data_IF_940444906056
#
_entry.id   IF_940444906056
#
_cell.length_a   1.000
_cell.length_b   1.000
_cell.length_c   1.000
_cell.angle_alpha   90.00
_cell.angle_beta   90.00
_cell.angle_gamma   90.00
#
_symmetry.space_group_name_H-M   'P 1'
#
loop_
_entity.id
_entity.type
_entity.pdbx_description
1 polymer ?
#
# COMPACT_ATOMS: atom_id res chain seq x y z
N UNK A 1 19.02 34.61 0.88
CA UNK A 1 18.40 34.78 2.20
C UNK A 1 19.30 33.94 2.83
N UNK A 2 20.84 34.46 2.96
CA UNK A 2 21.60 33.43 3.08
C UNK A 2 23.11 34.45 4.00
N UNK A 3 22.22 35.63 4.83
CA UNK A 3 23.22 36.33 5.68
C UNK A 3 22.56 36.57 6.88
N UNK A 4 22.74 35.60 7.46
CA UNK A 4 22.33 35.56 9.77
C UNK A 4 23.34 34.59 9.53
N UNK A 5 23.62 34.59 10.61
CA UNK A 5 24.97 33.87 11.60
C UNK A 5 23.41 32.94 12.05
N UNK A 6 23.87 31.53 11.19
CA UNK A 6 23.63 30.82 12.03
C UNK A 6 24.59 29.57 11.99
N UNK A 7 24.67 29.24 13.18
CA UNK A 7 25.99 27.94 13.12
C UNK A 7 25.84 26.74 11.83
N UNK A 8 27.14 26.61 11.97
CA UNK A 8 27.58 25.81 11.47
C UNK A 8 26.27 24.57 10.94
N UNK A 9 26.52 24.69 9.77
CA UNK A 9 25.63 23.41 9.02
C UNK A 9 25.38 22.62 8.14
N UNK A 10 26.19 21.56 8.08
CA UNK A 10 26.48 20.55 7.04
C UNK A 10 25.71 20.12 5.89
N UNK A 11 24.30 20.06 5.95
CA UNK A 11 22.96 19.82 5.43
C UNK A 11 21.98 20.97 5.29
N UNK A 12 21.70 21.18 3.97
CA UNK A 12 20.54 22.15 3.71
C UNK A 12 19.71 21.64 3.02
N UNK A 13 18.24 21.74 2.98
CA UNK A 13 17.02 20.82 2.14
C UNK A 13 16.20 21.87 2.11
N UNK A 14 15.81 22.66 0.32
CA UNK A 14 14.67 23.32 0.40
C UNK A 14 14.11 22.45 -0.59
N UNK A 15 12.99 22.85 -0.57
CA UNK A 15 11.47 22.16 -1.33
C UNK A 15 10.79 23.38 -1.57
N UNK A 16 10.76 22.86 -3.20
CA UNK A 16 9.94 24.02 -4.11
C UNK A 16 8.61 23.24 -4.78
N UNK A 17 7.41 24.05 -3.86
CA UNK A 17 6.24 23.57 -4.33
C UNK A 17 5.74 23.82 -5.78
N UNK A 18 6.50 24.94 -6.46
CA UNK A 18 5.73 25.98 -7.59
C UNK A 18 5.92 25.24 -8.69
N UNK A 19 6.50 23.76 -9.18
CA UNK A 19 6.33 22.95 -10.14
C UNK A 19 5.12 22.61 -10.48
N UNK A 20 5.11 21.72 -8.80
CA UNK A 20 3.93 20.98 -8.85
C UNK A 20 2.44 21.31 -8.89
N UNK A 21 2.14 22.46 -8.22
CA UNK A 21 1.12 23.36 -8.05
C UNK A 21 0.35 23.81 -9.75
N UNK A 22 1.83 24.21 -10.30
CA UNK A 22 1.56 24.90 -11.70
C UNK A 22 1.06 23.21 -12.33
N UNK A 23 1.55 22.37 -12.39
CA UNK A 23 0.76 21.13 -13.03
C UNK A 23 -0.53 20.52 -12.78
N UNK A 24 -0.86 20.55 -11.34
CA UNK A 24 -1.91 20.25 -10.72
C UNK A 24 -3.04 21.63 -11.61
N UNK A 25 -2.53 22.70 -11.37
CA UNK A 25 -3.41 24.11 -11.80
C UNK A 25 -3.83 24.37 -13.68
N UNK A 26 -2.60 23.55 -13.98
CA UNK A 26 -2.67 24.16 -15.87
C UNK A 26 -2.23 22.91 -16.95
N UNK A 27 -1.79 21.48 -16.47
CA UNK A 27 -1.51 20.39 -17.00
C UNK A 27 0.68 20.90 -17.44
N UNK A 28 0.66 19.87 -17.32
CA UNK A 28 2.55 19.52 -17.69
C UNK A 28 3.14 20.66 -18.58
N UNK A 29 2.05 20.48 -20.25
CA UNK A 29 2.01 21.14 -21.19
C UNK A 29 2.20 22.33 -21.44
N UNK A 30 1.63 23.17 -20.33
CA UNK A 30 1.22 24.54 -20.86
C UNK A 30 2.15 25.28 -20.66
N UNK A 31 1.71 26.41 -21.27
CA UNK A 31 3.17 27.34 -21.14
C UNK A 31 3.06 28.30 -19.82
N UNK A 32 2.47 28.13 -18.74
CA UNK A 32 2.60 28.39 -17.74
C UNK A 32 3.65 27.61 -16.97
N UNK A 33 3.97 26.42 -17.37
CA UNK A 33 4.75 25.41 -16.84
C UNK A 33 6.26 25.40 -17.24
N UNK A 34 5.99 26.15 -18.67
CA UNK A 34 7.45 26.60 -18.94
C UNK A 34 8.12 27.92 -18.37
N UNK A 35 7.03 28.94 -18.02
CA UNK A 35 7.70 30.05 -17.05
C UNK A 35 8.26 29.84 -15.95
N UNK A 36 7.39 28.69 -14.69
CA UNK A 36 8.05 27.88 -13.73
C UNK A 36 9.27 27.18 -13.54
N UNK A 37 8.99 27.01 -14.80
CA UNK A 37 10.52 25.52 -14.50
C UNK A 37 11.55 26.56 -15.37
N UNK A 38 11.64 27.64 -15.89
CA UNK A 38 12.67 29.04 -15.90
C UNK A 38 12.83 29.50 -14.55
N UNK A 39 11.66 29.65 -13.97
CA UNK A 39 11.79 30.56 -12.58
C UNK A 39 12.60 29.54 -11.60
N UNK A 40 12.64 28.09 -11.80
CA UNK A 40 13.00 27.09 -11.13
C UNK A 40 14.89 27.16 -11.68
N UNK A 41 14.83 27.07 -13.11
CA UNK A 41 16.31 27.33 -13.61
C UNK A 41 16.74 28.37 -13.07
N UNK A 42 16.69 29.67 -13.03
CA UNK A 42 16.95 31.26 -12.35
C UNK A 42 17.74 30.63 -10.92
N UNK A 43 16.92 30.28 -10.10
CA UNK A 43 17.28 30.14 -8.59
C UNK A 43 18.32 29.19 -8.55
N UNK A 44 18.19 27.99 -9.48
CA UNK A 44 19.41 26.75 -9.70
C UNK A 44 20.80 27.53 -9.54
N UNK A 45 20.84 28.42 -10.98
CA UNK A 45 22.14 29.02 -11.64
C UNK A 45 22.93 29.77 -9.91
N UNK A 46 21.49 30.75 -9.75
CA UNK A 46 22.18 31.45 -8.75
C UNK A 46 22.74 30.25 -7.48
N UNK A 47 22.17 29.53 -7.07
CA UNK A 47 22.45 28.56 -6.05
C UNK A 47 24.20 27.84 -6.98
N UNK A 48 23.81 27.22 -7.91
CA UNK A 48 25.45 27.09 -8.31
C UNK A 48 26.56 28.65 -8.46
N UNK A 49 26.12 29.35 -8.59
CA UNK A 49 27.31 30.45 -8.90
C UNK A 49 27.70 30.76 -6.89
N UNK A 50 26.77 30.11 -6.18
CA UNK A 50 27.14 30.85 -4.47
C UNK A 50 27.65 29.83 -3.66
N UNK A 51 28.04 28.38 -4.80
CA UNK A 51 28.16 27.48 -4.25
C UNK A 51 29.43 27.08 -3.60
N UNK A 52 30.61 26.72 -2.88
CA UNK A 52 31.53 26.07 -2.56
C UNK A 52 32.55 24.91 -3.30
N UNK A 53 33.25 24.71 -3.03
CA UNK A 53 34.46 23.97 -4.28
C UNK A 53 34.21 22.36 -2.99
N UNK A 54 33.50 22.59 -1.70
CA UNK A 54 33.72 21.58 -0.89
C UNK A 54 31.75 20.96 -0.31
N UNK A 55 31.15 21.53 -1.15
CA UNK A 55 29.44 21.06 -1.58
C UNK A 55 28.99 20.51 -2.08
N UNK A 56 28.60 19.54 -2.34
CA UNK A 56 27.51 18.54 -3.37
C UNK A 56 26.20 19.28 -3.65
N UNK A 57 25.83 19.54 -4.26
CA UNK A 57 24.03 20.52 -4.99
C UNK A 57 23.75 18.93 -5.03
N UNK A 58 22.25 18.18 -4.99
CA UNK A 58 21.65 17.65 -5.30
C UNK A 58 20.01 18.32 -5.53
N UNK A 59 19.61 18.27 -7.10
CA UNK A 59 17.93 18.67 -6.82
C UNK A 59 17.54 17.34 -7.74
N UNK A 60 16.73 17.40 -7.42
CA UNK A 60 15.43 15.82 -7.46
C UNK A 60 14.13 16.04 -7.43
N UNK A 61 13.36 15.29 -8.36
CA UNK A 61 11.87 15.37 -7.80
C UNK A 61 11.37 14.11 -6.95
N UNK A 62 10.55 13.94 -6.06
CA UNK A 62 10.04 13.11 -5.93
C UNK A 62 8.80 12.40 -6.31
N UNK A 63 8.17 13.51 -7.31
CA UNK A 63 7.25 12.29 -8.71
C UNK A 63 7.22 13.11 -9.80
N UNK A 64 6.67 12.25 -10.75
CA UNK A 64 6.41 13.11 -11.54
C UNK A 64 4.80 13.53 -12.18
N UNK A 65 4.39 13.28 -12.99
CA UNK A 65 2.87 14.13 -13.39
C UNK A 65 1.98 13.54 -14.64
N UNK A 66 1.42 13.14 -14.31
CA UNK A 66 0.53 12.53 -16.00
C UNK A 66 0.15 13.91 -16.91
N UNK A 67 -0.42 13.34 -17.64
CA UNK A 67 -0.90 14.59 -18.78
C UNK A 67 -2.07 15.43 -18.39
N UNK A 68 -2.97 15.15 -17.16
CA UNK A 68 -3.61 15.40 -16.77
C UNK A 68 -3.36 16.64 -15.68
N UNK A 69 -1.98 16.77 -15.46
CA UNK A 69 -1.98 17.60 -14.05
C UNK A 69 -1.89 16.83 -12.56
N UNK A 70 -2.35 15.12 -12.73
CA UNK A 70 -2.11 14.84 -11.54
C UNK A 70 -1.09 13.61 -11.17
N UNK A 71 -0.72 13.08 -10.35
CA UNK A 71 -0.22 12.13 -9.55
C UNK A 71 -0.49 11.21 -8.51
N UNK A 72 0.11 10.53 -8.34
CA UNK A 72 -0.07 9.38 -7.30
C UNK A 72 -0.70 7.74 -7.18
N UNK A 73 -0.57 7.83 -9.06
CA UNK A 73 -1.08 6.54 -9.61
C UNK A 73 0.35 5.75 -10.15
N UNK A 74 0.41 5.06 -11.58
CA UNK A 74 1.40 3.53 -10.97
C UNK A 74 2.32 3.51 -12.73
N UNK A 75 1.67 4.88 -13.36
CA UNK A 75 2.48 5.33 -14.83
C UNK A 75 4.00 5.58 -14.69
N UNK A 76 4.74 5.44 -15.90
CA UNK A 76 5.53 5.82 -16.01
C UNK A 76 6.07 7.40 -15.62
N UNK A 77 4.73 7.86 -16.53
CA UNK A 77 5.18 9.15 -16.03
C UNK A 77 5.16 10.13 -14.56
N UNK A 78 4.53 9.26 -14.39
CA UNK A 78 4.00 9.36 -12.27
C UNK A 78 4.78 9.09 -11.26
N UNK A 79 5.68 8.00 -11.66
CA UNK A 79 6.32 7.32 -11.37
C UNK A 79 7.92 7.75 -11.23
N UNK A 80 8.41 8.23 -12.39
CA UNK A 80 9.60 8.99 -12.82
C UNK A 80 9.72 10.67 -12.13
N UNK A 81 11.26 11.01 -12.42
CA UNK A 81 11.20 12.06 -11.32
C UNK A 81 13.15 12.35 -11.74
N UNK A 82 13.47 13.71 -11.85
CA UNK A 82 14.60 13.66 -12.53
C UNK A 82 15.35 14.00 -11.35
N UNK A 83 16.99 13.48 -11.60
CA UNK A 83 18.07 13.62 -10.53
C UNK A 83 19.24 14.87 -11.15
N UNK A 84 19.60 15.68 -10.42
CA UNK A 84 20.89 16.38 -11.12
C UNK A 84 21.79 16.27 -9.49
N UNK A 85 23.31 16.33 -9.94
CA UNK A 85 23.97 16.03 -8.41
C UNK A 85 25.05 17.00 -9.83
N UNK A 86 25.47 17.87 -8.93
CA UNK A 86 26.61 19.21 -9.03
C UNK A 86 27.63 19.51 -7.96
N UNK A 87 28.68 19.02 -8.55
CA UNK A 87 30.05 19.77 -7.59
C UNK A 87 31.16 20.40 -8.71
N UNK A 88 31.26 21.09 -7.76
CA UNK A 88 32.11 22.40 -8.68
C UNK A 88 33.89 21.52 -8.94
N UNK A 89 33.98 20.79 -7.99
CA UNK A 89 35.23 19.57 -8.00
C UNK A 89 35.01 18.79 -8.94
N UNK A 90 34.20 18.88 -10.18
CA UNK A 90 33.98 17.62 -11.01
C UNK A 90 34.15 16.29 -10.53
N UNK A 91 33.42 15.80 -9.31
CA UNK A 91 34.20 14.51 -8.99
C UNK A 91 33.02 13.31 -9.31
N UNK A 92 32.55 13.86 -10.39
CA UNK A 92 31.54 12.94 -11.09
C UNK A 92 32.02 12.39 -12.75
N UNK A 93 32.19 11.02 -12.55
CA UNK A 93 32.55 10.54 -13.65
C UNK A 93 31.33 9.78 -14.15
N UNK A 94 30.84 9.60 -15.72
CA UNK A 94 30.24 9.26 -16.59
C UNK A 94 30.44 7.76 -16.58
N UNK A 95 29.55 7.26 -16.75
CA UNK A 95 30.29 5.90 -17.12
C UNK A 95 30.22 5.84 -18.72
N UNK A 96 31.06 4.32 -19.42
CA UNK A 96 31.97 4.82 -20.42
C UNK A 96 30.99 4.61 -21.89
N UNK A 97 29.64 3.84 -21.62
CA UNK A 97 28.43 4.47 -22.52
C UNK A 97 27.83 5.35 -22.96
N UNK A 98 27.99 6.49 -23.81
CA UNK A 98 27.35 7.58 -23.79
C UNK A 98 26.51 7.52 -24.12
N UNK A 99 25.45 6.59 -24.48
CA UNK A 99 24.17 5.86 -25.29
C UNK A 99 23.36 6.35 -23.90
N UNK A 100 23.76 6.00 -22.39
CA UNK A 100 22.82 6.29 -21.12
C UNK A 100 22.71 7.50 -21.06
N UNK A 101 23.36 8.41 -21.74
CA UNK A 101 22.97 9.99 -21.55
C UNK A 101 21.96 10.93 -22.45
N UNK A 102 21.59 10.14 -23.41
CA UNK A 102 20.92 10.88 -24.49
C UNK A 102 19.39 10.90 -23.78
N UNK A 103 19.35 12.78 -23.94
CA UNK A 103 18.69 13.61 -23.36
C UNK A 103 17.40 13.82 -24.40
N UNK A 104 17.36 12.94 -25.75
CA UNK A 104 16.87 12.89 -26.86
C UNK A 104 15.43 12.23 -26.71
N UNK A 105 14.09 12.35 -27.35
CA UNK A 105 13.36 11.70 -26.96
C UNK A 105 12.23 11.90 -25.14
N UNK A 106 12.45 12.78 -24.89
CA UNK A 106 11.91 13.19 -23.33
C UNK A 106 13.62 12.47 -22.37
N UNK A 107 14.18 12.00 -22.89
CA UNK A 107 15.12 11.13 -21.97
C UNK A 107 14.68 9.63 -22.01
N UNK A 108 13.87 9.36 -22.65
CA UNK A 108 13.30 7.83 -22.49
C UNK A 108 15.30 6.39 -22.64
N UNK A 109 15.89 7.23 -23.25
CA UNK A 109 17.50 6.38 -22.90
C UNK A 109 18.02 7.04 -22.41
N UNK A 110 17.77 7.78 -21.47
CA UNK A 110 18.33 8.44 -20.22
C UNK A 110 18.67 7.34 -19.26
N UNK A 111 19.70 7.15 -18.31
CA UNK A 111 20.21 6.25 -17.38
C UNK A 111 19.29 6.91 -16.14
N UNK A 112 18.58 5.65 -15.98
CA UNK A 112 17.72 5.56 -15.02
C UNK A 112 18.31 4.87 -13.79
N UNK A 113 17.94 5.45 -12.10
CA UNK A 113 18.04 4.82 -11.09
C UNK A 113 17.28 4.63 -10.55
N UNK A 114 16.95 3.70 -9.14
CA UNK A 114 15.92 3.59 -8.27
C UNK A 114 15.92 5.13 -7.63
N UNK A 115 14.78 6.01 -6.63
CA UNK A 115 14.71 6.71 -5.79
C UNK A 115 15.60 6.57 -4.54
N UNK A 116 15.36 5.04 -4.09
CA UNK A 116 15.88 4.79 -2.93
C UNK A 116 17.60 4.77 -2.78
N UNK A 117 18.38 4.72 -4.14
CA UNK A 117 19.78 4.85 -4.23
C UNK A 117 20.17 5.95 -3.94
N UNK A 118 19.41 7.05 -4.02
CA UNK A 118 19.73 8.16 -3.04
C UNK A 118 20.36 8.35 -2.09
N UNK A 119 20.02 7.39 -1.30
CA UNK A 119 20.01 7.18 0.31
C UNK A 119 21.22 6.85 0.79
N UNK A 120 21.84 5.73 0.39
CA UNK A 120 23.13 5.05 0.44
C UNK A 120 23.96 5.99 -0.43
N UNK A 121 23.63 6.58 -1.32
CA UNK A 121 24.74 7.31 -2.15
C UNK A 121 25.17 8.78 -0.98
N UNK A 122 24.00 9.70 -0.96
CA UNK A 122 24.32 10.73 0.10
C UNK A 122 25.06 10.33 1.68
N UNK A 123 25.09 9.16 1.95
CA UNK A 123 25.10 8.66 3.63
C UNK A 123 26.80 8.54 3.38
N UNK A 124 27.43 7.72 2.27
CA UNK A 124 28.33 7.40 2.07
C UNK A 124 29.80 8.50 1.80
N UNK A 125 28.75 9.26 0.70
CA UNK A 125 29.57 10.87 0.26
C UNK A 125 29.71 11.50 1.35
N UNK A 126 28.60 11.55 2.72
CA UNK A 126 28.98 12.33 3.99
C UNK A 126 30.01 11.46 4.84
N UNK A 127 29.92 10.02 4.85
CA UNK A 127 31.02 9.21 6.02
C UNK A 127 29.88 9.23 6.82
N UNK A 128 28.52 8.80 7.01
CA UNK A 128 27.55 8.47 7.55
C UNK A 128 27.16 7.15 7.55
N UNK A 129 26.36 6.29 8.97
CA UNK A 129 26.07 5.33 7.83
C UNK A 129 24.91 5.22 7.27
N UNK A 130 24.35 3.87 6.45
CA UNK A 130 23.33 3.95 5.55
C UNK A 130 22.32 3.83 6.15
N UNK A 131 21.02 4.13 6.10
CA UNK A 131 19.55 4.18 7.15
C UNK A 131 19.61 2.45 7.19
N UNK A 132 19.35 2.01 8.42
CA UNK A 132 19.06 0.62 8.74
C UNK A 132 18.30 -0.30 7.21
N UNK A 133 17.13 0.55 7.19
CA UNK A 133 15.86 -0.08 6.09
C UNK A 133 16.09 0.33 4.81
N UNK A 134 17.07 0.55 4.65
CA UNK A 134 17.39 1.22 3.30
C UNK A 134 17.87 -0.10 2.46
N UNK A 135 17.07 0.12 0.96
CA UNK A 135 17.34 -1.27 0.14
C UNK A 135 18.39 -1.10 -0.89
N UNK A 136 18.65 0.69 -1.40
CA UNK A 136 19.02 1.54 -2.40
C UNK A 136 20.71 0.91 -2.58
N UNK A 137 21.35 0.96 -3.65
CA UNK A 137 22.87 0.63 -4.55
C UNK A 137 23.21 2.21 -4.69
N UNK A 138 24.70 2.40 -4.39
CA UNK A 138 25.20 3.63 -4.72
C UNK A 138 25.18 4.13 -6.14
N UNK A 139 25.16 5.17 -6.33
CA UNK A 139 25.14 5.64 -7.58
C UNK A 139 26.59 5.84 -8.20
N UNK A 140 27.12 4.79 -9.24
CA UNK A 140 28.14 4.87 -9.84
C UNK A 140 28.82 6.02 -9.94
N UNK A 141 28.25 6.76 -10.48
CA UNK A 141 29.05 8.10 -11.20
C UNK A 141 29.32 8.90 -10.03
N UNK A 142 28.90 8.71 -8.76
CA UNK A 142 29.70 9.85 -7.69
C UNK A 142 30.78 8.94 -7.54
N UNK A 143 30.82 7.92 -7.22
CA UNK A 143 31.79 6.95 -6.90
C UNK A 143 32.89 6.23 -7.84
N UNK A 144 32.60 6.45 -8.80
CA UNK A 144 34.18 5.99 -10.19
C UNK A 144 34.69 6.95 -10.53
N UNK A 145 34.60 7.93 -10.09
CA UNK A 145 35.96 9.36 -9.88
C UNK A 145 37.16 8.72 -9.57
N UNK A 146 37.36 8.34 -8.26
CA UNK A 146 38.26 7.87 -7.39
C UNK A 146 38.89 6.79 -7.81
N UNK A 147 38.67 6.22 -8.75
CA UNK A 147 38.71 5.08 -9.38
C UNK A 147 37.91 3.76 -9.17
N UNK A 148 38.23 2.34 -9.47
CA UNK A 148 37.49 1.26 -8.89
C UNK A 148 36.63 0.75 -7.75
N UNK A 149 38.63 1.15 -6.89
CA UNK A 149 38.48 0.49 -5.58
C UNK A 149 37.73 1.45 -4.62
N UNK A 150 37.36 2.73 -5.43
CA UNK A 150 36.26 3.65 -4.48
C UNK A 150 34.74 2.97 -4.81
N UNK A 151 34.35 2.89 -5.64
CA UNK A 151 33.56 2.42 -5.72
C UNK A 151 33.12 1.25 -5.17
N UNK A 152 34.19 0.12 -5.35
CA UNK A 152 34.19 -1.44 -5.06
C UNK A 152 33.60 -1.45 -3.26
N UNK A 153 34.68 -0.36 -2.90
CA UNK A 153 34.24 -0.18 -1.05
C UNK A 153 32.86 0.26 -0.90
N UNK A 154 32.41 1.08 -1.77
CA UNK A 154 31.01 1.68 -1.63
C UNK A 154 30.09 0.93 -1.94
N UNK A 155 30.16 -0.15 -2.73
CA UNK A 155 29.32 -1.01 -2.80
C UNK A 155 29.65 -2.67 -2.14
N UNK A 156 30.32 -2.44 -1.43
CA UNK A 156 30.66 -3.54 -0.07
C UNK A 156 30.01 -3.08 1.17
N UNK A 157 30.07 -1.52 1.60
CA UNK A 157 29.42 -1.29 2.39
C UNK A 157 28.53 -1.55 2.95
N UNK A 158 27.70 -0.98 1.58
CA UNK A 158 26.17 -1.19 1.13
C UNK A 158 25.26 -2.83 1.17
N UNK A 159 26.20 -3.54 0.34
CA UNK A 159 25.89 -4.86 0.47
C UNK A 159 25.59 -5.10 2.02
N UNK A 160 26.48 -4.92 3.03
CA UNK A 160 27.06 -5.47 4.28
C UNK A 160 25.77 -5.39 5.02
N UNK A 161 25.48 -3.93 4.70
CA UNK A 161 24.45 -3.02 5.61
C UNK A 161 22.82 -3.66 5.16
N UNK A 162 22.82 -3.87 3.80
CA UNK A 162 21.52 -4.93 3.48
C UNK A 162 21.40 -5.83 3.91
N UNK A 163 22.58 -6.90 3.73
CA UNK A 163 22.56 -8.16 4.79
C UNK A 163 22.30 -8.21 6.01
N UNK A 164 22.95 -7.21 6.78
CA UNK A 164 22.61 -6.82 7.96
C UNK A 164 21.13 -6.91 8.18
N UNK A 165 20.22 -6.00 7.21
CA UNK A 165 19.15 -5.73 7.40
C UNK A 165 18.22 -7.06 7.38
N UNK A 166 18.48 -7.65 6.46
CA UNK A 166 18.27 -8.80 5.46
C UNK A 166 18.28 -10.28 6.96
N UNK A 167 19.14 -10.29 8.05
CA UNK A 167 19.50 -11.10 8.94
C UNK A 167 18.53 -10.71 10.14
N UNK A 168 17.87 -9.03 9.89
CA UNK A 168 17.31 -9.16 11.53
C UNK A 168 15.21 -8.70 11.07
N UNK A 169 15.24 -9.20 9.76
CA UNK A 169 13.85 -9.42 8.98
C UNK A 169 13.75 -10.77 9.38
N UNK A 170 12.50 -11.15 9.65
CA UNK A 170 12.12 -12.86 10.03
C UNK A 170 11.34 -13.27 9.01
N UNK A 171 11.12 -12.43 7.95
CA UNK A 171 11.08 -12.88 6.19
C UNK A 171 11.79 -13.01 5.33
N UNK A 172 13.29 -12.89 5.68
CA UNK A 172 14.49 -12.81 4.71
C UNK A 172 15.54 -13.67 5.65
N UNK A 173 15.59 -13.69 7.07
CA UNK A 173 16.94 -14.49 7.69
C UNK A 173 17.09 -15.74 7.02
N UNK A 174 15.89 -16.08 6.76
CA UNK A 174 15.88 -17.44 6.49
C UNK A 174 16.29 -17.57 4.94
N UNK A 175 16.68 -16.59 3.64
CA UNK A 175 17.21 -17.02 2.39
C UNK A 175 18.89 -17.26 2.32
N UNK A 176 18.49 -18.70 2.43
CA UNK A 176 19.89 -19.05 1.92
C UNK A 176 20.70 -18.92 0.50
N UNK A 177 19.95 -18.70 0.07
CA UNK A 177 20.24 -18.76 -1.78
C UNK A 177 21.16 -16.88 -1.56
N UNK A 178 20.26 -15.97 -1.17
CA UNK A 178 20.93 -14.42 -0.78
C UNK A 178 22.18 -14.63 0.18
N UNK A 179 21.95 -15.23 0.72
CA UNK A 179 22.94 -14.97 2.46
C UNK A 179 24.08 -15.81 1.56
N UNK A 180 24.32 -17.14 0.57
CA UNK A 180 24.96 -17.46 0.30
C UNK A 180 26.23 -16.46 -0.60
N UNK A 181 25.17 -16.02 -1.61
CA UNK A 181 26.13 -14.94 -2.66
C UNK A 181 26.69 -13.94 -1.12
N UNK A 182 26.40 -13.21 -0.48
CA UNK A 182 26.99 -12.22 0.45
C UNK A 182 28.08 -12.82 1.03
N UNK A 183 27.46 -14.77 1.47
CA UNK A 183 28.89 -14.64 2.09
C UNK A 183 30.66 -14.90 0.97
N UNK A 184 30.14 -15.02 -0.31
CA UNK A 184 30.90 -15.26 -1.16
C UNK A 184 31.86 -13.66 -1.92
N UNK A 185 31.00 -12.81 -1.53
CA UNK A 185 31.44 -11.63 -1.31
C UNK A 185 32.16 -10.91 -0.76
N UNK A 186 31.72 -11.37 0.62
CA UNK A 186 32.92 -10.99 2.20
C UNK A 186 34.01 -11.71 1.87
N UNK A 187 34.60 -12.75 0.77
CA UNK A 187 35.89 -13.44 1.35
C UNK A 187 36.44 -13.47 -0.01
N UNK A 188 35.13 -12.61 -1.46
CA UNK A 188 36.10 -11.60 -2.35
C UNK A 188 36.90 -10.50 -1.70
N UNK A 189 36.37 -9.96 -0.94
CA UNK A 189 36.56 -8.78 -0.21
C UNK A 189 37.77 -9.00 0.26
N UNK A 190 37.75 -9.92 1.32
CA UNK A 190 39.11 -9.98 2.22
C UNK A 190 40.23 -10.76 1.00
N UNK A 191 39.96 -11.17 -0.15
CA UNK A 191 40.88 -11.35 -1.56
C UNK A 191 41.33 -10.12 -2.04
N UNK A 192 40.48 -9.32 -2.04
CA UNK A 192 40.83 -7.73 -3.00
C UNK A 192 42.29 -6.98 -2.56
N UNK A 193 42.44 -7.42 -1.03
CA UNK A 193 43.29 -6.43 -0.05
C UNK A 193 45.05 -7.13 -0.63
N UNK A 194 44.70 -8.15 -1.15
CA UNK A 194 46.45 -9.18 -1.18
C UNK A 194 46.86 -8.70 -2.86
N UNK A 195 46.48 -9.03 -4.28
CA UNK A 195 46.90 -8.94 -5.31
C UNK A 195 45.65 -8.07 -6.23
N UNK A 196 45.43 -7.08 -6.57
CA UNK A 196 44.33 -7.01 -7.57
C UNK A 196 44.74 -6.50 -8.42
N UNK A 197 43.49 -6.64 -9.25
CA UNK A 197 44.22 -6.14 -10.70
C UNK A 197 42.34 -5.61 -11.10
N UNK A 198 42.56 -4.80 -12.22
CA UNK A 198 41.17 -4.34 -12.35
C UNK A 198 39.92 -5.16 -12.71
N UNK A 199 40.58 -6.25 -13.34
CA UNK A 199 39.67 -6.86 -13.64
C UNK A 199 38.98 -7.61 -12.67
N UNK A 200 39.60 -7.92 -11.65
CA UNK A 200 39.11 -8.85 -9.72
C UNK A 200 38.12 -7.26 -9.28
N UNK A 201 38.67 -6.21 -9.52
CA UNK A 201 37.63 -4.92 -9.35
C UNK A 201 36.15 -5.36 -10.16
N UNK A 202 36.38 -4.65 -11.43
CA UNK A 202 35.07 -5.52 -12.19
C UNK A 202 34.45 -6.27 -11.78
N UNK A 203 34.54 -7.65 -11.98
CA UNK A 203 33.69 -8.50 -11.19
C UNK A 203 33.16 -8.14 -9.80
N UNK A 204 33.99 -8.23 -8.73
CA UNK A 204 33.64 -7.72 -7.66
C UNK A 204 32.37 -6.23 -7.85
N UNK A 205 32.43 -5.80 -8.52
CA UNK A 205 31.23 -4.71 -8.27
C UNK A 205 29.79 -5.56 -9.29
N UNK A 206 30.63 -5.63 -10.07
CA UNK A 206 29.12 -7.21 -10.78
C UNK A 206 28.83 -7.75 -9.62
N UNK A 207 29.29 -8.30 -8.96
CA UNK A 207 28.50 -9.68 -8.00
C UNK A 207 28.26 -8.70 -6.86
N UNK A 208 28.90 -7.10 -6.96
CA UNK A 208 27.37 -6.85 -5.56
C UNK A 208 26.59 -6.24 -6.00
N UNK A 209 26.63 -5.33 -7.49
CA UNK A 209 25.51 -5.45 -7.98
C UNK A 209 24.23 -6.48 -8.53
N UNK A 210 25.08 -7.33 -8.73
CA UNK A 210 23.98 -8.37 -8.33
C UNK A 210 23.42 -8.89 -6.91
N UNK A 211 24.15 -9.16 -6.39
CA UNK A 211 23.90 -9.34 -4.76
C UNK A 211 22.17 -8.34 -4.11
N UNK A 212 22.82 -7.12 -4.75
CA UNK A 212 21.68 -6.05 -4.37
C UNK A 212 20.23 -5.60 -4.96
N UNK A 213 20.68 -6.04 -6.59
CA UNK A 213 19.25 -6.31 -6.71
C UNK A 213 18.66 -7.62 -6.67
N UNK A 214 19.25 -8.46 -6.47
CA UNK A 214 18.59 -9.90 -6.12
C UNK A 214 17.83 -9.60 -4.66
N UNK A 215 18.74 -9.08 -3.81
CA UNK A 215 18.07 -8.51 -2.62
C UNK A 215 17.04 -7.50 -2.58
N UNK A 216 17.21 -6.53 -3.52
CA UNK A 216 15.85 -5.25 -3.52
C UNK A 216 14.57 -6.79 -4.26
N UNK A 217 14.98 -6.78 -5.03
CA UNK A 217 13.76 -8.08 -5.87
C UNK A 217 13.20 -9.13 -4.70
N UNK A 218 13.86 -9.72 -4.01
CA UNK A 218 13.35 -11.16 -2.92
C UNK A 218 12.50 -9.78 -2.01
N UNK A 219 12.89 -8.92 -1.33
CA UNK A 219 12.01 -7.53 -0.65
C UNK A 219 10.66 -6.94 -1.22
N UNK A 220 11.03 -6.65 -2.45
CA UNK A 220 9.83 -6.05 -3.26
C UNK A 220 8.78 -7.24 -4.17
N UNK A 221 9.29 -8.70 -3.83
CA UNK A 221 8.23 -9.31 -3.87
C UNK A 221 7.54 -10.27 -2.86
N UNK A 222 7.80 -9.40 -1.85
CA UNK A 222 7.87 -9.70 -0.30
C UNK A 222 6.45 -8.56 0.21
N UNK A 223 7.13 -7.17 0.02
CA UNK A 223 5.74 -6.00 0.22
C UNK A 223 4.78 -5.83 -0.81
N UNK A 224 5.34 -5.79 -2.33
CA UNK A 224 4.69 -5.09 -2.84
C UNK A 224 3.57 -5.77 -3.99
N UNK A 225 3.07 -6.90 -3.92
CA UNK A 225 2.41 -7.63 -3.96
C UNK A 225 0.80 -7.75 -4.13
N UNK A 226 0.12 -6.97 -5.05
CA UNK A 226 -1.45 -7.36 -4.98
C UNK A 226 -2.10 -9.02 -5.22
N UNK A 227 -2.44 -9.82 -4.48
CA UNK A 227 -2.97 -10.78 -4.61
C UNK A 227 -4.48 -10.34 -5.44
N UNK A 228 -4.82 -10.24 -6.88
CA UNK A 228 -5.55 -9.80 -7.80
C UNK A 228 -6.63 -10.82 -7.70
N UNK A 229 -6.08 -12.46 -7.02
CA UNK A 229 -7.08 -13.59 -7.52
C UNK A 229 -8.23 -13.67 -6.02
N UNK A 230 -7.39 -13.29 -4.73
CA UNK A 230 -7.82 -13.11 -3.79
C UNK A 230 -8.93 -12.18 -3.40
N UNK A 231 -7.96 -10.86 -3.95
CA UNK A 231 -9.45 -9.31 -4.19
C UNK A 231 -10.51 -9.73 -4.68
N UNK A 232 -10.48 -10.17 -6.27
CA UNK A 232 -11.67 -10.51 -6.79
C UNK A 232 -12.16 -11.44 -5.70
N UNK A 233 -11.83 -12.59 -5.24
CA UNK A 233 -12.92 -13.58 -4.41
C UNK A 233 -13.44 -12.76 -3.31
N UNK A 234 -13.01 -11.86 -2.68
CA UNK A 234 -13.50 -11.36 -2.01
C UNK A 234 -14.63 -9.96 -2.68
N UNK A 235 -14.61 -9.32 -3.60
CA UNK A 235 -15.68 -8.53 -3.63
C UNK A 235 -16.82 -9.29 -4.43
N UNK A 236 -16.35 -10.80 -5.01
CA UNK A 236 -17.60 -11.76 -5.06
C UNK A 236 -18.32 -11.85 -4.22
N UNK A 237 -17.92 -12.08 -3.29
CA UNK A 237 -18.14 -12.59 -2.01
C UNK A 237 -18.87 -11.56 -1.00
N UNK A 238 -18.37 -10.51 -0.69
CA UNK A 238 -19.05 -9.21 -0.30
C UNK A 238 -20.32 -8.80 -1.55
N UNK A 239 -20.22 -9.01 -2.84
CA UNK A 239 -21.57 -7.91 -3.64
C UNK A 239 -22.51 -9.83 -3.16
N UNK A 240 -22.03 -10.65 -3.19
CA UNK A 240 -23.75 -11.92 -3.04
C UNK A 240 -23.94 -11.72 -1.78
N UNK A 241 -22.95 -11.32 -0.85
CA UNK A 241 -23.80 -11.15 0.48
C UNK A 241 -24.49 -10.12 0.21
N UNK A 242 -24.23 -9.11 0.25
CA UNK A 242 -24.92 -7.37 0.17
C UNK A 242 -26.84 -7.93 -0.91
N UNK A 243 -26.23 -8.68 -2.06
CA UNK A 243 -27.68 -8.97 -2.88
C UNK A 243 -28.60 -9.98 -1.70
N UNK A 244 -27.91 -11.15 -0.88
CA UNK A 244 -28.36 -12.04 0.11
C UNK A 244 -29.46 -11.25 0.97
N UNK A 245 -28.81 -9.97 1.63
CA UNK A 245 -28.67 -9.19 2.09
C UNK A 245 -30.06 -8.55 2.22
N UNK A 246 -30.17 -7.72 1.10
CA UNK A 246 -31.72 -7.15 0.64
C UNK A 246 -32.60 -7.95 0.19
N UNK A 247 -32.08 -9.34 -0.43
CA UNK A 247 -33.04 -10.45 -0.23
C UNK A 247 -34.06 -10.54 0.93
N UNK A 248 -33.17 -10.97 1.79
CA UNK A 248 -33.62 -11.16 3.36
C UNK A 248 -34.04 -10.06 3.59
N UNK A 249 -33.93 -9.33 3.88
CA UNK A 249 -34.40 -7.86 4.81
C UNK A 249 -35.77 -7.28 3.80
N UNK A 250 -35.54 -6.98 2.66
CA UNK A 250 -36.72 -6.48 2.01
C UNK A 250 -37.79 -7.03 0.73
N UNK A 251 -37.09 -8.43 0.00
CA UNK A 251 -38.11 -8.94 -0.54
C UNK A 251 -38.78 -10.34 -0.42
N UNK A 252 -38.25 -10.20 1.28
CA UNK A 252 -38.99 -11.93 1.73
C UNK A 252 -40.16 -11.06 2.82
N UNK A 253 -41.80 -11.38 3.12
CA UNK A 253 -42.67 -10.96 3.50
C UNK A 253 -42.30 -11.36 4.86
N UNK A 254 -42.11 -10.19 5.98
CA UNK A 254 -42.10 -10.44 7.31
C UNK A 254 -42.39 -11.75 8.25
N UNK A 255 -43.15 -11.97 7.82
CA UNK A 255 -44.45 -13.28 8.48
C UNK A 255 -43.61 -14.44 7.87
N UNK A 256 -42.95 -14.44 6.79
CA UNK A 256 -42.27 -15.75 6.45
C UNK A 256 -40.79 -15.63 7.11
N UNK A 257 -40.33 -14.81 6.81
CA UNK A 257 -39.03 -14.52 7.08
C UNK A 257 -38.76 -15.42 8.84
N UNK A 258 -40.18 -15.14 9.94
CA UNK A 258 -40.03 -15.83 11.01
C UNK A 258 -40.07 -17.54 10.88
N UNK A 259 -40.81 -17.66 9.44
CA UNK A 259 -41.21 -19.06 9.35
C UNK A 259 -39.56 -19.94 9.07
N UNK A 260 -38.65 -19.11 7.79
CA UNK A 260 -37.62 -19.22 7.41
C UNK A 260 -36.40 -19.25 8.66
N UNK A 261 -36.19 -18.66 9.52
CA UNK A 261 -35.57 -18.80 10.57
C UNK A 261 -34.85 -19.74 10.95
N UNK A 262 -35.26 -20.54 11.54
CA UNK A 262 -34.96 -21.88 11.89
C UNK A 262 -34.27 -22.81 10.74
N UNK A 263 -34.94 -22.60 9.39
CA UNK A 263 -34.42 -23.23 8.44
C UNK A 263 -33.09 -22.47 7.72
N UNK A 264 -32.78 -21.25 7.69
CA UNK A 264 -31.91 -20.77 7.77
C UNK A 264 -30.41 -21.53 8.18
N UNK A 265 -30.98 -21.49 9.68
CA UNK A 265 -29.46 -22.02 10.59
C UNK A 265 -29.36 -23.25 10.44
N UNK A 266 -30.48 -24.04 10.10
CA UNK A 266 -29.84 -25.77 9.99
C UNK A 266 -29.81 -25.77 8.63
N UNK A 267 -30.30 -25.37 7.66
CA UNK A 267 -29.47 -25.19 6.53
C UNK A 267 -28.35 -24.80 6.13
N UNK A 268 -27.60 -23.63 6.57
CA UNK A 268 -26.25 -23.03 6.64
C UNK A 268 -25.80 -24.29 7.65
N UNK A 269 -25.92 -24.63 8.50
CA UNK A 269 -25.03 -25.27 9.46
C UNK A 269 -24.72 -26.66 8.35
N UNK A 270 -25.83 -27.26 7.50
CA UNK A 270 -25.46 -28.34 7.41
C UNK A 270 -24.68 -28.31 5.58
N UNK A 271 -24.78 -27.35 4.86
CA UNK A 271 -24.56 -26.69 3.78
C UNK A 271 -23.15 -26.12 4.24
N UNK A 272 -22.58 -25.44 4.94
CA UNK A 272 -21.25 -25.50 5.39
C UNK A 272 -20.32 -26.28 6.10
N UNK A 273 -20.74 -27.70 6.22
CA UNK A 273 -19.99 -28.59 6.39
C UNK A 273 -20.13 -29.46 5.05
N UNK A 274 -21.21 -29.59 4.41
CA UNK A 274 -21.21 -29.99 2.74
C UNK A 274 -19.98 -29.41 1.95
N UNK A 275 -19.89 -28.20 1.85
CA UNK A 275 -18.96 -27.16 0.96
C UNK A 275 -17.55 -27.23 1.65
N UNK A 276 -17.60 -27.08 2.90
CA UNK A 276 -15.64 -27.16 3.92
C UNK A 276 -15.14 -28.42 3.28
N UNK A 277 -16.22 -30.02 2.97
CA UNK A 277 -15.71 -31.06 3.18
C UNK A 277 -15.21 -31.01 1.31
N UNK A 278 -16.29 -30.70 0.77
CA UNK A 278 -15.85 -30.33 -0.80
C UNK A 278 -14.64 -29.59 -1.56
N UNK A 279 -14.87 -28.23 -0.49
CA UNK A 279 -13.08 -27.68 -0.68
C UNK A 279 -11.76 -28.45 -0.78
N UNK A 280 -12.08 -28.75 1.03
CA UNK A 280 -10.83 -29.41 1.35
C UNK A 280 -10.59 -30.75 0.65
N UNK A 281 -11.82 -32.25 0.36
CA UNK A 281 -11.39 -33.24 -0.38
C UNK A 281 -10.98 -32.58 -2.06
N UNK A 282 -10.97 -31.75 -2.51
CA UNK A 282 -10.86 -31.03 -3.71
C UNK A 282 -9.12 -30.50 -4.00
N UNK A 283 -8.73 -29.48 -2.68
CA UNK A 283 -7.44 -29.08 -2.48
C UNK A 283 -6.17 -30.75 -1.89
N UNK A 284 -7.17 -31.32 -0.79
CA UNK A 284 -6.21 -32.85 -0.67
C UNK A 284 -5.87 -33.75 -2.34
N UNK A 285 -6.86 -33.56 -3.01
CA UNK A 285 -6.62 -34.98 -4.20
C UNK A 285 -5.86 -33.78 -5.09
N UNK A 286 -6.06 -32.30 -5.93
CA UNK A 286 -5.65 -32.04 -6.79
C UNK A 286 -4.36 -31.16 -6.58
N UNK A 287 -4.16 -30.32 -5.12
CA UNK A 287 -3.13 -30.09 -4.83
C UNK A 287 -2.98 -28.94 -5.39
N UNK A 288 -3.79 -27.61 -5.89
CA UNK A 288 -3.46 -26.25 -6.44
C UNK A 288 -2.43 -25.83 -5.83
N UNK A 289 -1.41 -25.16 -6.16
CA UNK A 289 -0.45 -24.82 -5.45
C UNK A 289 -1.13 -23.00 -4.98
N UNK A 290 -2.46 -22.38 -5.95
CA UNK A 290 -2.84 -21.04 -5.68
C UNK A 290 -4.18 -21.05 -4.28
N UNK A 291 -4.31 -22.39 -3.76
CA UNK A 291 -5.40 -22.77 -2.84
C UNK A 291 -4.77 -23.63 -1.78
N UNK A 292 -4.31 -23.16 -0.29
CA UNK A 292 -3.65 -23.42 0.60
C UNK A 292 -4.90 -24.14 1.18
N UNK A 293 -4.87 -25.02 2.33
CA UNK A 293 -5.48 -25.53 3.35
C UNK A 293 -6.50 -24.66 3.67
N UNK A 294 -6.10 -24.10 4.70
CA UNK A 294 -7.13 -22.74 5.50
C UNK A 294 -7.96 -21.84 4.02
N UNK A 295 -7.37 -21.62 3.10
CA UNK A 295 -8.18 -20.74 2.32
C UNK A 295 -9.33 -21.53 1.75
N UNK A 296 -8.80 -22.90 1.56
CA UNK A 296 -9.99 -23.34 0.79
C UNK A 296 -11.04 -24.09 2.10
N UNK A 297 -11.14 -23.81 3.45
CA UNK A 297 -11.82 -23.97 4.59
C UNK A 297 -12.76 -22.88 4.62
N UNK A 298 -11.87 -21.67 4.47
CA UNK A 298 -12.68 -20.23 4.60
C UNK A 298 -13.37 -20.18 3.55
N UNK A 299 -13.32 -20.51 2.14
CA UNK A 299 -14.20 -20.16 0.92
C UNK A 299 -14.87 -21.47 0.94
N UNK A 300 -15.01 -22.46 1.85
CA UNK A 300 -15.63 -23.67 1.68
C UNK A 300 -17.05 -23.04 2.59
N UNK A 301 -16.44 -22.87 3.73
CA UNK A 301 -17.14 -21.79 5.18
C UNK A 301 -18.25 -21.06 4.09
N UNK A 302 -17.37 -20.01 3.96
CA UNK A 302 -18.38 -18.35 3.00
C UNK A 302 -19.49 -19.33 1.67
N UNK A 303 -19.20 -19.87 0.65
CA UNK A 303 -19.72 -20.95 0.08
C UNK A 303 -20.88 -21.35 0.77
N UNK A 304 -20.80 -21.92 2.02
CA UNK A 304 -21.76 -22.95 2.75
C UNK A 304 -22.68 -21.77 3.37
N UNK A 305 -22.10 -20.80 3.89
CA UNK A 305 -23.03 -19.66 4.48
C UNK A 305 -24.32 -18.98 3.38
N UNK A 306 -23.43 -18.47 2.24
CA UNK A 306 -24.15 -18.14 0.96
C UNK A 306 -25.48 -18.86 0.52
N UNK A 307 -24.87 -20.75 0.33
CA UNK A 307 -25.93 -21.28 -0.03
C UNK A 307 -26.76 -21.46 0.85
N UNK A 308 -26.86 -21.82 2.41
CA UNK A 308 -27.20 -22.12 3.24
C UNK A 308 -28.31 -20.92 3.67
N UNK A 309 -27.95 -19.94 3.22
CA UNK A 309 -29.10 -18.87 3.43
C UNK A 309 -30.11 -18.69 2.22
N UNK A 310 -29.51 -19.40 0.74
CA UNK A 310 -29.94 -19.44 -0.14
C UNK A 310 -31.00 -19.66 -0.52
N UNK A 311 -30.72 -21.43 -0.03
CA UNK A 311 -31.67 -22.86 -0.12
C UNK A 311 -33.02 -22.62 0.52
N UNK A 312 -33.42 -21.75 1.59
CA UNK A 312 -34.78 -22.19 2.13
C UNK A 312 -35.70 -20.74 1.53
N UNK A 313 -34.77 -19.44 1.01
CA UNK A 313 -35.57 -18.58 -0.15
C UNK A 313 -35.71 -19.55 -1.23
N UNK A 314 -34.76 -20.44 -2.64
CA UNK A 314 -35.13 -20.92 -3.35
C UNK A 314 -36.22 -22.33 -3.53
N UNK A 315 -36.47 -22.41 -2.17
CA UNK A 315 -37.06 -23.57 -2.47
C UNK A 315 -38.82 -22.92 -1.99
N UNK A 316 -38.91 -21.59 -1.67
CA UNK A 316 -39.90 -20.69 -1.69
C UNK A 316 -40.52 -20.27 -2.14
N UNK A 317 -39.25 -19.67 -3.42
CA UNK A 317 -39.61 -18.32 -4.06
C UNK A 317 -38.84 -18.74 -5.21
N UNK A 318 -39.21 -18.48 -6.70
CA UNK A 318 -39.19 -18.21 -7.93
C UNK A 318 -37.78 -17.03 -8.12
N UNK A 319 -36.89 -17.05 -8.78
CA UNK A 319 -36.01 -15.99 -9.27
C UNK A 319 -36.82 -15.02 -9.70
N UNK A 320 -37.62 -15.18 -10.86
CA UNK A 320 -38.78 -14.29 -11.66
C UNK A 320 -39.47 -13.40 -10.60
N UNK A 321 -39.91 -13.86 -9.12
CA UNK A 321 -40.87 -13.48 -8.35
C UNK A 321 -39.72 -12.39 -7.60
N UNK A 322 -38.68 -12.96 -7.24
CA UNK A 322 -37.89 -11.97 -6.86
C UNK A 322 -37.40 -10.95 -7.38
N UNK A 323 -37.72 -11.05 -8.57
CA UNK A 323 -37.18 -9.64 -9.06
C UNK A 323 -38.36 -8.92 -9.25
N UNK A 324 -39.77 -9.60 -8.97
CA UNK A 324 -41.09 -8.59 -9.05
C UNK A 324 -41.12 -8.03 -7.89
N UNK A 325 -40.54 -8.51 -6.54
CA UNK A 325 -40.57 -7.66 -5.58
C UNK A 325 -39.76 -6.76 -5.06
N UNK A 326 -38.64 -6.79 -6.20
CA UNK A 326 -37.73 -5.80 -6.16
C UNK A 326 -38.53 -4.20 -6.54
N UNK A 327 -39.19 -4.83 -7.89
CA UNK A 327 -39.74 -3.13 -8.14
C UNK A 327 -40.78 -2.99 -7.51
N UNK A 328 -41.53 -3.71 -6.37
CA UNK A 328 -43.07 -3.45 -5.40
C UNK A 328 -42.67 -3.23 -4.09
N UNK A 329 -41.20 -3.35 -3.54
CA UNK A 329 -40.85 -3.85 -2.26
C UNK A 329 -39.47 -2.74 -1.93
N UNK A 330 -38.76 -2.64 -2.76
CA UNK A 330 -37.32 -1.50 -2.51
C UNK A 330 -38.05 0.09 -2.56
N UNK A 331 -39.18 0.27 -2.61
CA UNK A 331 -39.37 1.54 -2.58
C UNK A 331 -40.87 1.77 -1.27
N UNK A 332 -39.59 2.47 -0.20
CA UNK A 332 -40.20 2.15 1.46
C UNK A 332 -39.63 3.72 2.27
N UNK A 333 -40.25 3.53 3.19
CA UNK A 333 -40.03 4.72 4.04
C UNK A 333 -38.38 5.35 3.90
N UNK A 334 -37.63 6.23 4.68
CA UNK A 334 -36.44 7.05 4.62
C UNK A 334 -35.98 5.91 5.62
N UNK A 335 -36.55 5.10 6.60
CA UNK A 335 -35.51 4.29 7.57
C UNK A 335 -35.10 3.57 6.74
N UNK A 336 -35.63 2.49 5.97
CA UNK A 336 -35.63 1.38 4.90
C UNK A 336 -34.37 2.02 4.31
N UNK A 337 -33.87 3.61 3.61
CA UNK A 337 -33.26 4.06 3.03
C UNK A 337 -31.90 4.09 3.71
N UNK A 338 -31.98 4.79 4.69
CA UNK A 338 -30.95 5.06 6.00
C UNK A 338 -30.40 3.51 5.92
N UNK A 339 -31.17 2.55 6.29
CA UNK A 339 -30.40 1.27 6.82
C UNK A 339 -29.66 0.43 5.34
N UNK A 340 -30.39 0.64 4.54
CA UNK A 340 -29.85 0.27 3.14
C UNK A 340 -27.91 1.28 2.74
N UNK A 341 -28.52 2.53 2.89
CA UNK A 341 -27.02 3.32 2.78
C UNK A 341 -26.23 2.68 3.90
N UNK A 342 -26.22 2.24 4.85
CA UNK A 342 -25.43 2.57 6.00
C UNK A 342 -24.66 0.50 5.25
N UNK A 343 -25.67 -0.48 5.20
CA UNK A 343 -25.00 -1.37 4.80
C UNK A 343 -24.19 -1.47 3.49
N UNK A 344 -25.01 -0.17 2.38
CA UNK A 344 -24.47 -0.67 1.27
C UNK A 344 -22.52 0.30 1.19
N UNK A 345 -22.67 1.71 2.30
CA UNK A 345 -21.47 1.85 2.86
C UNK A 345 -20.41 1.15 3.48
N UNK A 346 -20.74 0.39 4.22
CA UNK A 346 -20.42 -0.75 4.96
C UNK A 346 -19.44 -1.24 4.04
N UNK A 347 -20.01 -1.96 2.74
CA UNK A 347 -19.52 -2.95 1.92
C UNK A 347 -18.52 -2.09 1.00
N UNK A 348 -18.76 -1.03 1.10
CA UNK A 348 -17.75 0.10 0.51
C UNK A 348 -16.43 0.65 1.02
N UNK A 349 -16.50 0.43 2.27
CA UNK A 349 -15.40 0.35 3.44
C UNK A 349 -13.87 -0.46 2.76
N UNK A 350 -14.13 -1.65 2.29
CA UNK A 350 -13.19 -2.32 1.84
C UNK A 350 -12.33 -2.20 0.18
N UNK A 351 -13.46 -1.07 -0.26
CA UNK A 351 -12.71 -0.20 -1.65
C UNK A 351 -11.55 0.43 -1.53
N UNK A 352 -11.26 0.79 -0.18
CA UNK A 352 -9.64 1.82 0.23
C UNK A 352 -9.11 1.55 1.49
N UNK A 353 -7.73 1.53 1.27
CA UNK A 353 -7.06 0.59 2.86
C UNK A 353 -7.32 1.52 3.64
N UNK A 354 -7.44 2.83 3.11
CA UNK A 354 -7.34 3.83 4.74
C UNK A 354 -8.84 3.22 5.68
N UNK A 355 -9.95 2.92 4.63
CA UNK A 355 -11.18 3.01 5.41
C UNK A 355 -11.44 0.65 6.11
N UNK A 356 -10.25 0.19 5.19
CA UNK A 356 -10.20 -0.74 5.69
C UNK A 356 -9.43 -0.89 7.10
N UNK A 357 -8.45 0.17 7.03
CA UNK A 357 -7.61 0.30 8.40
C UNK A 357 -8.80 0.57 9.58
N UNK A 358 -9.44 1.29 8.98
CA UNK A 358 -10.11 2.21 10.25
C UNK A 358 -11.55 1.94 10.14
N UNK A 359 -11.34 0.56 9.80
CA UNK A 359 -13.43 0.12 9.77
C UNK A 359 -13.97 0.38 11.05
N UNK A 360 -13.39 -0.73 12.03
CA UNK A 360 -13.75 -0.32 13.43
C UNK A 360 -14.91 0.87 14.25
N UNK A 361 -13.80 1.91 13.84
CA UNK A 361 -14.03 3.34 14.25
C UNK A 361 -14.91 3.79 12.96
N UNK A 362 -15.08 3.71 11.94
CA UNK A 362 -16.23 3.86 10.96
C UNK A 362 -17.15 3.34 11.13
N UNK A 363 -17.53 1.47 11.54
CA UNK A 363 -18.38 1.31 11.62
C UNK A 363 -19.38 1.54 12.84
N UNK A 364 -18.83 1.81 13.67
CA UNK A 364 -18.77 2.06 15.62
C UNK A 364 -19.25 3.15 15.29
N UNK A 365 -18.55 4.47 14.42
CA UNK A 365 -19.71 5.65 14.23
C UNK A 365 -21.15 5.99 13.59
N UNK A 366 -21.47 4.68 12.35
CA UNK A 366 -22.09 4.74 11.61
C UNK A 366 -23.25 3.95 12.80
N UNK A 367 -23.19 3.18 13.13
CA UNK A 367 -24.25 2.48 14.15
C UNK A 367 -24.50 3.38 15.22
N UNK A 368 -23.50 4.04 16.48
CA UNK A 368 -23.90 5.23 16.84
C UNK A 368 -24.74 6.11 16.06
N UNK A 369 -24.82 6.79 14.95
CA UNK A 369 -25.58 7.65 14.23
C UNK A 369 -26.87 6.89 14.30
N UNK A 370 -26.86 6.17 13.73
CA UNK A 370 -28.18 5.09 13.21
C UNK A 370 -29.05 5.00 14.73
N UNK A 371 -28.19 4.69 15.98
CA UNK A 371 -29.03 4.64 17.60
C UNK A 371 -29.28 6.37 17.66
N UNK A 372 -28.27 7.02 18.03
CA UNK A 372 -28.43 8.26 18.10
C UNK A 372 -30.02 8.75 17.05
N UNK A 373 -29.88 8.66 16.08
CA UNK A 373 -31.36 9.41 14.77
C UNK A 373 -32.60 8.43 15.62
N UNK A 374 -32.33 7.06 15.78
CA UNK A 374 -33.90 6.43 16.35
C UNK A 374 -34.05 6.58 17.76
N UNK A 375 -33.48 7.01 18.04
CA UNK A 375 -33.79 8.04 19.74
C UNK A 375 -34.39 9.35 19.55
N UNK A 376 -34.14 9.84 18.75
CA UNK A 376 -34.65 11.19 18.68
C UNK A 376 -35.97 11.17 17.79
N UNK A 377 -36.06 9.71 17.00
CA UNK A 377 -37.41 9.42 16.25
C UNK A 377 -38.73 8.72 17.14
N UNK A 378 -37.65 7.81 18.35
CA UNK A 378 -38.80 7.64 19.99
C UNK A 378 -38.99 8.73 20.36
N UNK A 379 -38.38 9.56 20.61
CA UNK A 379 -39.22 10.94 21.01
C UNK A 379 -40.70 11.31 20.66
N UNK A 380 -41.12 11.53 19.25
CA UNK A 380 -41.93 11.65 18.50
C UNK A 380 -42.96 10.22 18.92
N UNK A 381 -43.21 9.73 19.26
CA UNK A 381 -44.14 8.85 19.21
C UNK A 381 -45.18 9.11 20.36
N UNK A 382 -46.40 9.30 20.05
CA UNK A 382 -47.88 9.48 20.93
C UNK A 382 -47.86 8.97 22.41
N UNK A 383 -47.64 7.76 22.26
CA UNK A 383 -47.66 7.07 23.02
C UNK A 383 -46.53 6.79 24.60
N UNK A 384 -46.91 7.10 25.64
CA UNK A 384 -45.21 7.27 26.69
C UNK A 384 -45.14 5.87 26.88
N UNK A 385 -45.39 5.01 27.03
CA UNK A 385 -44.46 3.76 27.00
C UNK A 385 -43.95 2.99 25.88
N UNK A 386 -44.19 3.65 24.50
CA UNK A 386 -43.77 3.44 23.02
C UNK A 386 -42.40 3.98 23.24
N UNK A 387 -42.69 5.12 23.39
CA UNK A 387 -41.26 6.56 23.68
C UNK A 387 -40.81 6.62 24.47
N UNK A 388 -40.64 5.72 25.75
CA UNK A 388 -39.85 5.62 26.76
C UNK A 388 -38.80 3.98 26.04
N UNK A 389 -39.56 2.77 25.80
CA UNK A 389 -39.06 1.99 25.08
C UNK A 389 -38.26 2.17 23.86
N UNK A 390 -38.47 2.96 23.23
CA UNK A 390 -37.53 3.35 22.06
C UNK A 390 -36.04 4.07 22.09
N UNK A 391 -36.07 5.37 23.43
CA UNK A 391 -35.27 6.20 23.82
C UNK A 391 -34.58 5.27 24.53
N UNK A 392 -35.07 3.91 25.35
CA UNK A 392 -34.18 3.01 26.14
C UNK A 392 -33.42 1.89 25.26
N UNK A 393 -33.95 1.69 24.25
CA UNK A 393 -33.46 0.20 23.15
C UNK A 393 -32.46 1.47 22.29
N UNK A 394 -32.72 2.51 22.08
CA UNK A 394 -31.77 3.31 21.60
C UNK A 394 -30.49 3.74 21.97
N UNK A 395 -30.74 4.29 23.24
CA UNK A 395 -29.49 4.61 24.53
C UNK A 395 -28.79 3.06 24.54
N UNK A 396 -29.30 1.63 24.52
CA UNK A 396 -28.64 0.70 24.84
C UNK A 396 -27.91 0.29 24.12
N UNK A 397 -28.19 0.55 22.93
CA UNK A 397 -27.74 0.11 21.48
C UNK A 397 -26.59 0.96 21.47
N UNK A 398 -26.54 2.39 21.83
CA UNK A 398 -25.25 3.17 21.70
C UNK A 398 -23.97 3.12 22.49
N UNK A 399 -24.90 2.32 23.65
CA UNK A 399 -23.59 1.84 24.94
C UNK A 399 -23.16 0.90 24.56
N UNK A 400 -23.82 -0.16 24.23
CA UNK A 400 -23.15 -1.39 23.65
C UNK A 400 -22.15 -1.15 22.23
N UNK A 401 -22.55 -0.53 21.15
CA UNK A 401 -21.55 0.01 20.39
C UNK A 401 -20.39 0.52 20.83
N UNK A 402 -20.55 1.17 21.51
CA UNK A 402 -19.43 2.01 22.49
C UNK A 402 -18.75 1.06 23.05
N UNK A 403 -18.94 0.27 23.26
CA UNK A 403 -18.54 -0.86 25.00
C UNK A 403 -17.76 -2.04 23.90
N UNK A 404 -18.39 -2.35 22.83
CA UNK A 404 -17.98 -3.47 21.20
C UNK A 404 -16.65 -2.59 20.89
N UNK A 405 -16.87 -0.97 20.72
CA UNK A 405 -15.87 -0.41 20.18
C UNK A 405 -14.06 -0.25 20.48
N UNK A 406 -14.57 -0.56 22.14
CA UNK A 406 -12.94 -0.64 22.75
C UNK A 406 -12.53 -1.80 22.67
N UNK A 407 -13.03 -2.83 22.11
CA UNK A 407 -12.20 -4.29 21.71
C UNK A 407 -11.81 -4.22 20.42
N UNK A 408 -10.52 -3.52 20.11
CA UNK A 408 -10.06 -3.06 18.90
C UNK A 408 -8.58 -4.00 18.53
N UNK A 409 -8.73 -4.96 17.32
CA UNK A 409 -7.65 -5.56 16.92
C UNK A 409 -6.55 -5.03 16.73
N UNK A 410 -5.16 -5.12 17.64
CA UNK A 410 -4.26 -3.92 17.16
C UNK A 410 -3.22 -4.33 15.54
N UNK A 411 -3.73 -3.23 14.78
CA UNK A 411 -3.40 -3.46 13.32
C UNK A 411 -2.20 -2.53 13.80
N UNK A 412 -1.04 -3.06 12.91
CA UNK A 412 0.54 -2.66 12.74
C UNK A 412 0.32 -1.07 12.19
N UNK A 413 -0.40 -0.83 10.98
CA UNK A 413 -0.50 0.24 10.46
C UNK A 413 -1.21 1.67 11.43
N UNK A 414 -2.05 1.08 12.73
CA UNK A 414 -2.18 1.96 13.44
C UNK A 414 -1.52 2.82 14.47
N UNK A 415 -0.22 1.92 14.74
CA UNK A 415 1.13 2.46 15.20
C UNK A 415 0.83 2.31 16.83
N UNK A 416 1.86 2.62 17.66
CA UNK A 416 2.26 1.90 19.08
C UNK A 416 1.52 2.53 20.31
N UNK A 417 0.40 2.79 19.65
CA UNK A 417 -0.76 3.14 20.72
C UNK A 417 -2.07 2.29 21.04
N UNK A 418 -1.35 1.11 21.55
CA UNK A 418 -2.45 0.49 21.64
C UNK A 418 -2.33 -0.97 22.98
N UNK A 419 -2.64 -0.94 24.27
CA UNK A 419 -2.65 -1.97 25.01
C UNK A 419 -3.37 -2.89 24.35
N UNK A 420 -2.43 -4.44 24.51
CA UNK A 420 -2.84 -5.28 24.41
C UNK A 420 -3.73 -6.26 25.01
N UNK A 421 -5.56 -6.28 25.10
CA UNK A 421 -5.54 -7.65 25.99
C UNK A 421 -5.73 -8.12 25.13
N UNK A 422 -5.06 -9.25 25.41
CA UNK A 422 -4.93 -11.07 25.04
C UNK A 422 -3.64 -11.51 25.23
#
# INVERSE_FOLDING_TARGET
MLSGELGDWDMLIGHFLGVDHCGHRFGPEHFAMKDKLSQMNDVIERVIEELDDDTLLVLYGDHGMDPLGNHGGETQDEVEAAIFMYSKKKAFKRLDDESLYDVSGLGKSYRSINQIDLVPTLSLLNGLPIPFNNLGSPIEEAFSYEGLASLAKSLYITSSQINNYRHHSHELAGDEDANSDFISLNEAWDQLNRTTTDEEYKQFISDNYAYQMKSLTRCKNLWAKFDLSSIWIGIVIIAVTLVLLIIYSKLIPYVVVNQLNPQFLTSTIAIVFIYSALFISFTLIFKPESLPFVWALVLGIAAGIMNGILAPIMNRYSVPWLFRQVAENLIQNGWTYFALLLVIMHSLVFASNSFVIWEDKIVAFWLSTFAFCAFFKSLRLQEGYKKFLGAYHSFVFMAWTRLISCVSICREEQGDKYFSLL
#
